data_IF_296518170780
#
_entry.id   IF_296518170780
#
_cell.length_a   1.000
_cell.length_b   1.000
_cell.length_c   1.000
_cell.angle_alpha   90.00
_cell.angle_beta   90.00
_cell.angle_gamma   90.00
#
_symmetry.space_group_name_H-M   'P 1'
#
loop_
_entity.id
_entity.type
_entity.pdbx_description
1 polymer ?
#
# COMPACT_ATOMS: atom_id res chain seq x y z
N UNK A 1 8.69 -9.32 -15.99
CA UNK A 1 7.43 -8.47 -15.05
C UNK A 1 6.76 -9.77 -14.34
N UNK A 2 6.40 -9.82 -13.29
CA UNK A 2 6.00 -10.55 -12.38
C UNK A 2 4.79 -11.30 -13.42
N UNK A 3 4.90 -13.04 -13.17
CA UNK A 3 3.93 -13.41 -13.83
C UNK A 3 2.71 -13.54 -13.61
N UNK A 4 1.95 -12.58 -12.87
CA UNK A 4 1.03 -12.15 -11.88
C UNK A 4 -0.20 -12.36 -13.03
N UNK A 5 -1.18 -13.07 -13.49
CA UNK A 5 -2.10 -12.67 -14.19
C UNK A 5 -3.70 -12.31 -12.76
N UNK A 6 -4.22 -11.04 -13.21
CA UNK A 6 -5.48 -10.91 -12.60
C UNK A 6 -6.40 -11.23 -13.10
N UNK A 7 -7.69 -11.66 -12.61
CA UNK A 7 -8.63 -12.08 -12.92
C UNK A 7 -9.91 -10.98 -13.32
N UNK A 8 -10.40 -11.44 -14.14
CA UNK A 8 -11.65 -10.20 -14.66
C UNK A 8 -12.16 -9.02 -13.40
N UNK A 9 -12.08 -7.60 -13.36
CA UNK A 9 -12.29 -6.95 -12.05
C UNK A 9 -11.61 -7.18 -10.96
N UNK A 10 -10.53 -8.28 -10.66
CA UNK A 10 -9.30 -7.99 -9.86
C UNK A 10 -8.69 -6.38 -9.69
N UNK A 11 -7.98 -6.23 -8.71
CA UNK A 11 -7.23 -4.72 -8.38
C UNK A 11 -6.38 -5.64 -7.99
N UNK A 12 -5.17 -4.28 -8.63
CA UNK A 12 -3.90 -4.78 -7.65
C UNK A 12 -3.14 -3.21 -8.07
N UNK A 13 -2.15 -2.91 -7.03
CA UNK A 13 -1.75 -2.06 -6.25
C UNK A 13 -0.15 -2.05 -6.95
N UNK A 14 0.25 -1.21 -7.30
CA UNK A 14 1.76 -1.65 -8.02
C UNK A 14 2.61 -0.04 -7.78
N UNK A 15 3.87 -0.53 -7.83
CA UNK A 15 4.75 0.51 -7.73
C UNK A 15 5.53 0.39 -8.70
N UNK A 16 5.25 0.13 -9.92
CA UNK A 16 5.55 0.17 -11.24
C UNK A 16 5.19 1.51 -11.76
N UNK A 17 5.23 1.74 -13.00
CA UNK A 17 5.08 3.02 -14.08
C UNK A 17 4.26 3.17 -15.00
N UNK A 18 4.07 1.75 -14.98
CA UNK A 18 2.83 1.18 -16.48
C UNK A 18 1.49 0.86 -15.47
N UNK A 19 0.56 1.46 -16.37
CA UNK A 19 -0.73 0.35 -15.69
C UNK A 19 -2.07 0.78 -16.81
N UNK A 20 -1.56 0.25 -18.31
CA UNK A 20 -2.31 0.38 -19.55
C UNK A 20 -3.39 -1.23 -19.13
N UNK A 21 -4.48 -1.07 -19.85
CA UNK A 21 -5.57 -1.95 -19.83
C UNK A 21 -4.67 -3.35 -20.33
N UNK A 22 -5.16 -4.49 -20.01
CA UNK A 22 -4.59 -5.93 -20.26
C UNK A 22 -2.92 -6.16 -20.12
N UNK A 23 -2.16 -5.26 -19.30
CA UNK A 23 -0.89 -5.09 -18.97
C UNK A 23 -0.68 -6.70 -17.67
N UNK A 24 -1.74 -6.66 -16.81
CA UNK A 24 -1.69 -8.17 -15.82
C UNK A 24 -3.21 -8.74 -16.08
N UNK A 25 -3.57 -9.15 -17.60
CA UNK A 25 -4.68 -9.59 -18.01
C UNK A 25 -5.88 -9.13 -17.76
N UNK A 26 -6.64 -9.50 -19.39
CA UNK A 26 -7.68 -9.06 -19.33
C UNK A 26 -8.86 -8.38 -18.15
N UNK A 27 -9.64 -7.52 -18.12
CA UNK A 27 -10.60 -7.12 -17.64
C UNK A 27 -9.77 -6.39 -15.97
N UNK A 28 -8.34 -6.78 -15.93
CA UNK A 28 -7.97 -6.37 -14.29
C UNK A 28 -7.28 -5.05 -14.66
N UNK A 29 -7.86 -4.17 -13.11
CA UNK A 29 -6.80 -2.71 -13.24
C UNK A 29 -5.68 -2.14 -12.25
N UNK A 30 -4.90 -2.11 -12.92
CA UNK A 30 -3.95 -1.73 -11.82
C UNK A 30 -3.90 -0.32 -11.43
N UNK A 31 -3.28 -0.14 -10.32
CA UNK A 31 -3.09 1.07 -9.75
C UNK A 31 -1.99 1.10 -9.30
N UNK A 32 -1.69 2.52 -9.92
CA UNK A 32 0.20 2.77 -9.67
C UNK A 32 -0.36 3.61 -7.81
N UNK A 33 0.69 3.50 -7.29
CA UNK A 33 0.97 4.20 -5.94
C UNK A 33 2.30 3.93 -5.59
N UNK A 34 2.69 4.79 -4.57
CA UNK A 34 3.85 4.25 -3.59
C UNK A 34 3.95 3.07 -2.90
N UNK A 35 5.62 3.00 -3.07
CA UNK A 35 5.61 1.95 -1.89
C UNK A 35 4.97 1.83 -0.11
N UNK A 36 4.57 2.97 0.19
CA UNK A 36 4.32 2.62 1.21
C UNK A 36 2.70 2.37 1.06
N UNK A 37 2.00 2.74 0.24
CA UNK A 37 0.32 2.51 -0.01
C UNK A 37 0.24 1.21 -0.80
N UNK A 38 1.61 0.98 -1.32
CA UNK A 38 1.37 -1.13 -2.04
C UNK A 38 1.58 -1.61 -0.42
N UNK A 39 2.21 -1.53 0.57
CA UNK A 39 2.11 -2.12 1.80
C UNK A 39 0.92 -2.00 2.45
N UNK A 40 0.81 -0.75 2.31
CA UNK A 40 -0.48 -0.59 3.64
C UNK A 40 -1.92 -1.54 3.32
N UNK A 41 -1.95 -1.49 1.84
CA UNK A 41 -3.16 -2.16 1.27
C UNK A 41 -2.97 -4.09 0.91
N UNK A 42 -1.36 -4.20 0.92
CA UNK A 42 -0.97 -6.00 0.84
C UNK A 42 -1.02 -6.41 2.53
N UNK A 43 -1.27 -5.55 3.69
CA UNK A 43 -1.39 -5.55 5.01
C UNK A 43 -3.07 -5.59 5.26
N UNK A 44 -3.50 -5.09 4.80
CA UNK A 44 -4.98 -4.65 4.38
C UNK A 44 -6.12 -5.43 3.97
N UNK A 45 -5.19 -6.17 2.69
CA UNK A 45 -6.23 -6.75 1.65
C UNK A 45 -7.30 -5.63 0.87
N UNK A 46 -7.10 -4.70 0.97
CA UNK A 46 -7.42 -3.83 0.23
C UNK A 46 -6.86 -2.05 0.11
N UNK A 47 -7.41 -1.10 -0.88
CA UNK A 47 -6.98 -0.12 -0.58
C UNK A 47 -7.57 0.86 0.67
N UNK A 48 -6.65 1.46 1.28
CA UNK A 48 -6.70 1.75 2.37
C UNK A 48 -6.00 3.29 2.57
N UNK A 49 -6.29 4.58 3.09
CA UNK A 49 -5.31 5.72 3.36
C UNK A 49 -4.28 5.58 4.34
N UNK A 50 -3.17 5.86 3.65
CA UNK A 50 -2.01 5.57 4.84
C UNK A 50 -2.20 6.46 5.49
N UNK A 51 -2.08 7.91 5.63
CA UNK A 51 -2.92 8.78 6.49
C UNK A 51 -3.06 8.63 7.64
N UNK A 52 -3.91 7.45 7.46
CA UNK A 52 -5.02 6.95 9.04
C UNK A 52 -4.10 5.44 9.48
N UNK A 53 -3.38 4.95 8.25
CA UNK A 53 -2.55 3.81 9.84
C UNK A 53 -0.67 4.63 9.99
N UNK A 54 -0.15 5.58 8.83
CA UNK A 54 0.79 6.39 10.00
C UNK A 54 0.52 6.65 11.14
N UNK A 55 -0.41 7.03 11.73
CA UNK A 55 -0.91 7.22 12.95
C UNK A 55 0.09 6.06 14.38
N UNK A 56 1.33 6.39 14.12
CA UNK A 56 2.17 5.60 14.92
C UNK A 56 1.82 6.31 16.05
N UNK A 57 1.24 5.46 16.90
CA UNK A 57 1.39 6.28 18.52
C UNK A 57 2.64 6.76 18.74
N UNK A 58 2.94 7.88 18.77
CA UNK A 58 4.24 8.19 19.32
C UNK A 58 4.34 7.89 20.50
N UNK A 59 5.30 7.29 20.92
CA UNK A 59 5.66 7.10 22.26
C UNK A 59 5.48 8.25 23.56
N UNK A 60 5.17 7.79 24.55
CA UNK A 60 4.39 8.95 25.56
C UNK A 60 5.69 9.01 25.78
N UNK A 61 5.87 10.49 25.75
CA UNK A 61 7.56 11.08 26.13
C UNK A 61 6.96 11.69 27.37
N UNK A 62 6.99 10.77 28.41
CA UNK A 62 7.52 10.58 29.70
C UNK A 62 8.69 10.16 30.28
N UNK A 63 9.60 10.22 31.04
CA UNK A 63 10.90 9.83 31.48
C UNK A 63 12.12 10.30 30.80
N UNK A 64 13.01 11.23 31.17
CA UNK A 64 14.07 11.70 31.87
C UNK A 64 13.67 12.97 31.86
N UNK A 65 13.28 13.93 33.78
CA UNK A 65 13.15 15.22 33.94
C UNK A 65 13.39 14.90 35.01
N UNK A 66 13.79 13.70 35.95
CA UNK A 66 14.52 14.76 37.63
C UNK A 66 15.63 12.95 37.79
N UNK A 67 16.56 13.64 38.04
CA UNK A 67 17.59 12.97 38.66
C UNK A 67 19.02 13.33 38.63
N UNK A 68 19.56 14.39 39.45
CA UNK A 68 20.92 14.73 39.37
C UNK A 68 21.22 15.60 38.39
#
# INVERSE_FOLDING_TARGET
>A
MNPDILKPGQRCAATSNRNFEGRQGKGGRTHLVSPIMAAAAAVAGRFVDVRQKAKQKKPDKKLEASGY
#
